data_IF_670794002270
#
_entry.id   IF_670794002270
#
_cell.length_a   1.000
_cell.length_b   1.000
_cell.length_c   1.000
_cell.angle_alpha   90.00
_cell.angle_beta   90.00
_cell.angle_gamma   90.00
#
_symmetry.space_group_name_H-M   'P 1'
#
loop_
_entity.id
_entity.type
_entity.pdbx_description
1 polymer ?
#
# COMPACT_ATOMS: atom_id res chain seq x y z
N UNK A 1 7.35 -2.80 9.68
CA UNK A 1 7.73 -1.60 8.75
C UNK A 1 9.10 -1.18 8.94
N UNK A 2 10.03 -1.39 7.61
CA UNK A 2 11.56 -0.96 7.73
C UNK A 2 11.77 0.58 6.98
N UNK A 3 12.38 1.22 7.76
CA UNK A 3 12.52 3.03 7.07
C UNK A 3 14.16 2.78 6.61
N UNK A 4 14.45 3.69 5.92
CA UNK A 4 15.59 4.32 5.28
C UNK A 4 15.97 4.82 6.43
N UNK A 5 17.60 4.52 7.19
CA UNK A 5 18.49 5.32 8.24
C UNK A 5 18.45 6.83 7.83
N UNK A 6 18.63 7.30 6.57
CA UNK A 6 19.61 8.89 6.32
C UNK A 6 18.15 9.25 5.74
N UNK A 7 16.74 9.25 5.39
CA UNK A 7 15.92 10.19 4.95
C UNK A 7 14.67 9.80 5.87
N UNK A 8 14.48 8.56 6.52
CA UNK A 8 13.03 8.35 6.80
C UNK A 8 12.14 8.54 6.31
N UNK A 9 12.38 7.37 4.51
CA UNK A 9 11.92 6.79 3.69
C UNK A 9 10.85 5.24 4.24
N UNK A 10 9.38 5.57 4.14
CA UNK A 10 9.25 3.81 4.79
C UNK A 10 10.07 2.74 3.52
N UNK A 11 10.55 2.07 3.18
CA UNK A 11 10.92 0.79 2.61
C UNK A 11 10.51 -0.28 2.17
N UNK A 12 9.59 -0.70 2.95
CA UNK A 12 8.85 -2.13 3.00
C UNK A 12 8.32 -2.35 4.11
N UNK A 13 7.31 -3.42 4.18
CA UNK A 13 6.45 -3.97 5.43
C UNK A 13 7.13 -5.45 5.69
N UNK A 14 7.31 -5.96 7.11
CA UNK A 14 7.69 -7.20 7.61
C UNK A 14 6.49 -7.82 8.00
N UNK A 15 6.58 -8.91 7.99
CA UNK A 15 5.63 -10.11 8.63
C UNK A 15 6.53 -11.39 8.92
N UNK A 16 6.37 -11.44 9.95
CA UNK A 16 7.19 -12.77 10.54
C UNK A 16 8.66 -12.55 10.26
N UNK A 17 9.32 -11.25 10.11
CA UNK A 17 10.99 -11.27 9.44
C UNK A 17 11.06 -11.12 8.70
N UNK A 18 9.69 -11.66 7.37
CA UNK A 18 9.86 -11.71 6.37
C UNK A 18 9.12 -10.40 5.87
N UNK A 19 9.94 -10.13 4.55
CA UNK A 19 9.31 -8.83 3.80
C UNK A 19 8.49 -9.11 3.22
N UNK A 20 7.18 -8.74 3.23
CA UNK A 20 5.64 -8.80 3.11
C UNK A 20 5.18 -8.11 1.87
N UNK A 21 5.84 -6.58 1.55
CA UNK A 21 5.72 -5.67 0.65
C UNK A 21 6.51 -4.59 0.73
N UNK A 22 6.62 -4.27 -0.68
CA UNK A 22 7.75 -2.92 -0.48
C UNK A 22 6.71 -1.34 -0.92
N UNK A 23 7.42 -0.33 -0.70
CA UNK A 23 7.20 0.97 -0.90
C UNK A 23 7.29 1.11 -2.54
N UNK A 24 6.15 1.49 -3.10
CA UNK A 24 6.70 1.87 -4.76
C UNK A 24 6.98 3.18 -4.95
N UNK A 25 7.11 4.09 -3.74
CA UNK A 25 7.66 5.34 -4.06
C UNK A 25 9.14 5.42 -3.89
N UNK A 26 9.89 4.87 -3.52
CA UNK A 26 11.37 4.16 -3.94
C UNK A 26 11.65 3.24 -5.06
N UNK A 27 10.49 2.81 -5.96
CA UNK A 27 11.30 2.27 -6.80
C UNK A 27 11.24 3.41 -8.23
N UNK A 28 12.59 2.84 -8.66
CA UNK A 28 12.74 4.18 -9.82
C UNK A 28 12.19 3.19 -11.35
N UNK A 29 11.52 4.03 -12.17
CA UNK A 29 10.87 3.50 -13.29
C UNK A 29 9.46 3.08 -13.21
N UNK A 30 9.22 2.52 -14.43
CA UNK A 30 7.84 1.73 -14.43
C UNK A 30 8.13 0.35 -14.06
N UNK A 31 7.33 0.08 -12.58
CA UNK A 31 7.04 -1.02 -12.69
C UNK A 31 6.46 -2.06 -13.21
N UNK A 32 5.57 -1.84 -13.93
CA UNK A 32 4.63 -2.23 -14.91
C UNK A 32 3.79 -3.52 -13.72
N UNK A 33 2.74 -2.54 -13.03
CA UNK A 33 1.90 -2.65 -11.93
C UNK A 33 0.69 -2.06 -12.08
N UNK A 34 -0.45 -2.95 -11.69
CA UNK A 34 -1.31 -2.04 -11.42
C UNK A 34 -2.20 -2.18 -9.89
N UNK A 35 -3.33 -1.19 -9.80
CA UNK A 35 -3.68 -1.20 -8.26
C UNK A 35 -4.88 -2.61 -8.05
N UNK A 36 -4.42 -3.52 -7.32
CA UNK A 36 -4.93 -4.28 -7.33
C UNK A 36 -6.35 -4.45 -6.34
N UNK A 37 -6.21 -2.95 -4.82
CA UNK A 37 -7.55 -2.61 -4.14
C UNK A 37 -6.59 -1.48 -3.40
N UNK A 38 -8.23 -1.00 -3.16
CA UNK A 38 -7.91 -0.12 -1.86
C UNK A 38 -8.38 -0.68 -0.36
N UNK A 39 -7.38 -0.92 0.91
CA UNK A 39 -7.73 -1.26 1.84
C UNK A 39 -8.02 -0.37 3.18
N UNK A 40 -8.70 -0.03 4.07
CA UNK A 40 -8.62 0.70 4.87
C UNK A 40 -9.28 1.90 4.45
N UNK A 41 -9.91 1.86 3.50
CA UNK A 41 -10.95 3.22 2.89
C UNK A 41 -11.55 3.99 3.94
N UNK A 42 -11.94 3.33 5.04
CA UNK A 42 -13.01 3.96 5.56
C UNK A 42 -12.28 4.51 7.15
N UNK A 43 -10.94 4.33 6.68
CA UNK A 43 -9.64 5.17 7.90
C UNK A 43 -9.67 6.12 7.08
N UNK A 44 -9.29 6.72 6.00
CA UNK A 44 -8.94 7.34 4.73
C UNK A 44 -8.96 8.95 5.66
N UNK A 45 -8.16 10.07 5.29
CA UNK A 45 -8.11 11.79 5.45
C UNK A 45 -9.97 11.88 4.92
N UNK A 46 -10.85 12.50 5.25
CA UNK A 46 -11.89 12.99 4.68
C UNK A 46 -12.12 13.57 3.65
N UNK A 47 -10.74 14.45 3.06
CA UNK A 47 -10.30 14.69 1.80
C UNK A 47 -9.52 13.90 0.70
N UNK A 48 -9.48 13.14 1.22
CA UNK A 48 -8.82 12.00 0.25
C UNK A 48 -9.62 11.42 -1.10
N UNK A 49 -9.47 11.93 -2.09
CA UNK A 49 -9.89 11.30 -3.19
C UNK A 49 -9.44 9.78 -4.22
N UNK A 50 -10.08 8.52 -3.81
CA UNK A 50 -9.10 7.42 -4.28
C UNK A 50 -10.29 7.73 -5.85
N UNK A 51 -9.19 7.19 -6.62
CA UNK A 51 -9.77 6.31 -8.11
C UNK A 51 -10.62 5.42 -7.96
N UNK A 52 -11.70 5.61 -8.83
CA UNK A 52 -12.61 4.86 -9.48
C UNK A 52 -12.19 3.71 -10.24
N UNK A 53 -12.82 2.79 -10.15
CA UNK A 53 -12.13 1.37 -11.24
C UNK A 53 -11.37 0.19 -10.39
N UNK A 54 -10.92 0.44 -9.25
CA UNK A 54 -10.34 -0.57 -8.63
C UNK A 54 -10.97 -1.07 -7.40
N UNK A 55 -11.34 -1.94 -6.77
CA UNK A 55 -12.38 -2.33 -5.78
C UNK A 55 -11.65 -2.11 -4.08
N UNK A 56 -12.52 -1.62 -3.69
CA UNK A 56 -12.18 -0.47 -2.60
C UNK A 56 -12.94 -1.19 -1.11
N UNK A 57 -12.22 -1.22 -0.26
CA UNK A 57 -12.69 -1.82 1.03
C UNK A 57 -12.28 -1.05 2.77
N UNK A 58 -13.66 -0.85 2.99
CA UNK A 58 -13.50 -0.07 4.11
C UNK A 58 -12.58 -0.63 5.05
N UNK A 59 -11.89 -1.82 5.08
CA UNK A 59 -11.22 -2.61 5.89
C UNK A 59 -10.13 -3.52 5.14
N UNK A 60 -9.93 -4.87 5.69
CA UNK A 60 -9.50 -6.03 5.21
C UNK A 60 -10.45 -6.36 3.87
N UNK A 61 -10.54 -7.00 2.94
CA UNK A 61 -10.65 -7.58 1.92
C UNK A 61 -11.78 -8.90 2.40
N UNK A 62 -12.73 -8.87 2.38
CA UNK A 62 -13.56 -10.64 2.20
C UNK A 62 -12.22 -11.72 2.19
N UNK A 63 -12.12 -13.05 2.90
CA UNK A 63 -10.76 -13.91 2.34
C UNK A 63 -11.05 -14.48 1.40
N UNK A 64 -12.26 -13.82 0.72
CA UNK A 64 -11.84 -14.56 -0.90
C UNK A 64 -12.19 -14.22 -2.09
N UNK A 65 -11.74 -12.43 -1.73
CA UNK A 65 -11.59 -11.53 -3.20
C UNK A 65 -10.37 -12.05 -4.03
#
# INVERSE_FOLDING_TARGET
MLFCSICGSTLCGTYNDKINGVTLGCVEGDPEIEIGMHIFVGSKASWEIIPEGVPQHDEWPPKNA
#
